data_IF_387637075210
#
_entry.id   IF_387637075210
#
_cell.length_a   1.000
_cell.length_b   1.000
_cell.length_c   1.000
_cell.angle_alpha   90.00
_cell.angle_beta   90.00
_cell.angle_gamma   90.00
#
_symmetry.space_group_name_H-M   'P 1'
#
loop_
_entity.id
_entity.type
_entity.pdbx_description
1 polymer ?
#
# COMPACT_ATOMS: atom_id res chain seq x y z
N UNK A 1 -10.61 17.11 -19.03
CA UNK A 1 -9.72 17.57 -19.67
C UNK A 1 -8.59 16.43 -18.55
N UNK A 2 -8.34 15.87 -19.43
CA UNK A 2 -7.35 14.31 -19.20
C UNK A 2 -5.95 15.21 -18.97
N UNK A 3 -5.71 14.88 -18.16
CA UNK A 3 -3.93 14.99 -18.03
C UNK A 3 -3.46 13.82 -18.25
N UNK A 4 -2.63 13.90 -19.20
CA UNK A 4 -1.54 12.74 -19.88
C UNK A 4 -0.52 13.12 -18.85
N UNK A 5 -0.52 12.36 -17.32
CA UNK A 5 0.29 12.08 -16.57
C UNK A 5 1.18 10.82 -17.02
N UNK A 6 2.28 11.03 -17.43
CA UNK A 6 2.82 9.57 -17.82
C UNK A 6 3.83 9.70 -16.47
N UNK A 7 2.97 9.06 -15.55
CA UNK A 7 3.86 8.46 -14.41
C UNK A 7 4.60 7.52 -14.86
N UNK A 8 6.08 8.22 -14.16
CA UNK A 8 7.41 7.44 -14.47
C UNK A 8 7.29 6.50 -13.26
N UNK A 9 6.39 5.94 -11.94
CA UNK A 9 6.64 5.09 -11.16
C UNK A 9 6.09 3.54 -11.80
N UNK A 10 6.86 3.00 -11.20
CA UNK A 10 6.35 1.49 -10.81
C UNK A 10 5.27 1.17 -9.21
N UNK A 11 4.11 0.64 -9.74
CA UNK A 11 3.40 0.76 -8.11
C UNK A 11 3.38 -1.03 -8.18
N UNK A 12 4.30 -1.66 -6.81
CA UNK A 12 4.20 -2.43 -6.54
C UNK A 12 2.51 -2.96 -6.38
N UNK A 13 2.22 -4.16 -6.93
CA UNK A 13 1.00 -4.24 -6.36
C UNK A 13 0.70 -5.59 -5.32
N UNK A 14 -0.28 -5.70 -4.89
CA UNK A 14 -0.86 -6.56 -3.85
C UNK A 14 -0.12 -8.22 -3.95
N UNK A 15 -0.25 -8.37 -4.86
CA UNK A 15 0.34 -10.24 -5.76
C UNK A 15 1.74 -9.60 -5.64
N UNK A 16 2.58 -9.16 -5.72
CA UNK A 16 4.24 -8.59 -6.18
C UNK A 16 4.49 -8.42 -4.73
N UNK A 17 4.37 -7.92 -3.78
CA UNK A 17 4.71 -8.33 -1.95
C UNK A 17 3.73 -9.45 -1.56
N UNK A 18 3.15 -10.54 -1.78
CA UNK A 18 2.80 -11.44 -1.68
C UNK A 18 1.13 -11.45 -0.49
N UNK A 19 0.58 -9.93 -0.69
CA UNK A 19 -0.54 -9.44 0.38
C UNK A 19 -1.38 -10.42 0.70
N UNK A 20 -1.78 -10.93 1.96
CA UNK A 20 -3.04 -11.77 2.67
C UNK A 20 -4.24 -11.25 1.69
N UNK A 21 -5.24 -11.96 1.36
CA UNK A 21 -6.75 -11.31 1.31
C UNK A 21 -7.33 -10.45 1.86
N UNK A 22 -7.86 -9.20 1.58
CA UNK A 22 -8.74 -8.55 2.97
C UNK A 22 -9.53 -9.31 3.25
N UNK A 23 -9.84 -8.71 5.06
CA UNK A 23 -11.12 -9.76 5.44
C UNK A 23 -12.39 -9.02 4.92
N UNK A 24 -12.54 -8.04 4.39
CA UNK A 24 -13.77 -7.60 4.13
C UNK A 24 -13.45 -6.10 3.14
N UNK A 25 -13.93 -5.93 1.92
CA UNK A 25 -13.80 -4.62 0.79
C UNK A 25 -15.03 -3.95 1.12
N UNK A 26 -14.60 -2.52 0.74
CA UNK A 26 -15.75 -1.17 0.40
C UNK A 26 -14.98 -0.45 -0.42
N UNK A 27 -15.64 -0.15 -1.28
CA UNK A 27 -15.52 1.14 -2.59
C UNK A 27 -15.08 2.25 -2.25
N UNK A 28 -14.02 2.86 -2.03
CA UNK A 28 -14.17 4.35 -2.14
C UNK A 28 -14.80 5.18 -3.05
N UNK A 29 -15.00 6.30 -3.18
CA UNK A 29 -16.23 7.57 -4.16
C UNK A 29 -15.04 8.30 -4.81
N UNK A 30 -14.57 7.87 -6.09
CA UNK A 30 -13.88 8.72 -6.61
C UNK A 30 -14.58 9.49 -7.63
N UNK A 31 -13.56 10.87 -7.87
CA UNK A 31 -12.32 10.78 -7.60
C UNK A 31 -12.22 11.97 -6.04
N UNK A 32 -11.29 11.51 -5.15
CA UNK A 32 -10.99 11.83 -3.81
C UNK A 32 -10.99 13.47 -3.41
N UNK A 33 -10.45 13.64 -2.83
CA UNK A 33 -10.71 15.81 -2.48
C UNK A 33 -9.62 15.49 -1.84
N UNK A 34 -8.57 14.95 -1.12
CA UNK A 34 -8.01 14.84 0.24
C UNK A 34 -6.82 13.56 0.53
N UNK A 35 -5.43 14.21 0.21
CA UNK A 35 -4.37 13.27 0.52
C UNK A 35 -3.87 13.33 2.01
N UNK A 36 -3.86 12.17 2.79
CA UNK A 36 -3.03 12.02 3.86
C UNK A 36 -1.45 11.54 3.57
N UNK A 37 -0.95 11.79 4.41
CA UNK A 37 0.50 11.52 4.06
C UNK A 37 1.04 11.15 5.80
N UNK A 38 1.74 9.56 5.74
CA UNK A 38 1.27 9.35 7.27
C UNK A 38 2.92 8.33 6.94
N UNK A 39 3.74 8.45 8.28
CA UNK A 39 5.02 7.79 8.36
C UNK A 39 4.25 6.24 8.76
N UNK A 40 4.89 5.02 8.65
CA UNK A 40 4.44 3.95 9.37
C UNK A 40 5.17 3.72 10.95
N UNK A 41 5.45 3.98 11.22
CA UNK A 41 6.45 4.09 12.70
C UNK A 41 6.95 2.90 12.77
N UNK A 42 7.13 1.75 11.67
CA UNK A 42 8.27 1.06 11.54
C UNK A 42 9.55 0.84 10.86
N UNK A 43 10.43 0.32 10.60
CA UNK A 43 11.55 0.28 10.37
C UNK A 43 11.87 0.34 8.82
N UNK A 44 12.38 0.84 8.00
CA UNK A 44 13.10 2.07 7.40
C UNK A 44 13.24 0.30 6.37
N UNK A 45 13.38 1.07 4.73
CA UNK A 45 13.54 -0.30 3.98
C UNK A 45 14.05 0.39 2.38
N UNK A 46 14.83 -0.38 1.83
CA UNK A 46 15.51 0.69 0.77
C UNK A 46 15.66 -0.25 -0.56
N UNK A 47 14.85 -1.23 -0.26
CA UNK A 47 14.82 -2.14 -1.52
C UNK A 47 13.45 -3.07 -1.81
N UNK A 48 13.19 -3.93 -2.80
CA UNK A 48 11.77 -4.49 -3.26
C UNK A 48 12.09 -5.87 -1.83
N UNK A 49 12.94 -6.38 -1.70
CA UNK A 49 13.11 -7.67 -0.64
C UNK A 49 12.79 -7.55 0.48
N UNK A 50 13.40 -5.98 1.12
CA UNK A 50 12.80 -5.63 2.45
C UNK A 50 12.19 -4.91 2.82
N UNK A 51 11.29 -4.18 1.76
CA UNK A 51 9.97 -3.42 1.78
C UNK A 51 8.59 -4.21 1.79
N UNK A 52 9.19 -5.46 0.91
CA UNK A 52 8.08 -6.69 0.88
C UNK A 52 8.13 -7.11 2.18
N UNK A 53 9.20 -7.57 2.82
CA UNK A 53 8.81 -8.15 4.08
C UNK A 53 7.96 -7.38 5.06
N UNK A 54 8.20 -5.62 5.31
CA UNK A 54 7.86 -4.73 6.40
C UNK A 54 6.41 -4.29 6.04
N UNK A 55 6.10 -4.74 4.36
CA UNK A 55 4.82 -4.52 4.14
C UNK A 55 3.91 -5.91 4.85
N UNK A 56 4.24 -6.68 4.61
CA UNK A 56 3.67 -8.38 5.21
C UNK A 56 3.62 -8.11 7.02
N UNK A 57 4.57 -7.46 7.38
CA UNK A 57 4.74 -7.07 9.21
C UNK A 57 3.60 -6.52 9.30
N UNK A 58 3.11 -4.92 9.17
CA UNK A 58 2.59 -4.24 8.55
C UNK A 58 0.88 -4.96 8.55
N UNK A 59 0.80 -5.48 7.29
CA UNK A 59 -0.65 -6.27 7.25
C UNK A 59 -1.10 -7.11 8.23
N UNK A 60 0.16 -8.29 8.87
CA UNK A 60 -0.37 -9.11 10.18
C UNK A 60 -0.54 -8.55 11.19
N UNK A 61 -0.06 -7.27 11.53
CA UNK A 61 -0.10 -6.72 12.31
C UNK A 61 -1.89 -5.71 12.62
N UNK A 62 -1.84 -5.48 11.31
CA UNK A 62 -3.21 -4.62 11.06
C UNK A 62 -4.49 -5.47 10.93
N UNK A 63 -4.03 -6.73 10.73
CA UNK A 63 -4.93 -8.17 10.73
C UNK A 63 -5.51 -8.50 11.91
N UNK A 64 -4.03 -9.43 12.69
CA UNK A 64 -4.66 -10.31 13.12
C UNK A 64 -4.14 -9.19 14.84
N UNK A 65 -3.25 -8.27 14.91
CA UNK A 65 -3.52 -7.97 16.75
C UNK A 65 -4.15 -6.96 16.50
N UNK A 66 -4.58 -5.75 16.23
CA UNK A 66 -5.29 -5.01 15.72
C UNK A 66 -6.38 -4.58 14.56
#
# INVERSE_FOLDING_TARGET
RPRDVNCNVTLVTRDEWHARPPRNTSHMNTPVGIVFIHHTAMPECENQRSCTVEMQDIQNFHMDVR
#
